data_IF_115819223368
#
_entry.id   IF_115819223368
#
_cell.length_a   1.000
_cell.length_b   1.000
_cell.length_c   1.000
_cell.angle_alpha   90.00
_cell.angle_beta   90.00
_cell.angle_gamma   90.00
#
_symmetry.space_group_name_H-M   'P 1'
#
loop_
_entity.id
_entity.type
_entity.pdbx_description
1 polymer ?
#
# COMPACT_ATOMS: atom_id res chain seq x y z
N UNK A 1 -18.13 -11.34 27.00
CA UNK A 1 -17.71 -9.90 27.30
C UNK A 1 -16.46 -10.49 27.75
N UNK A 2 -15.66 -9.90 28.09
CA UNK A 2 -13.61 -9.50 28.36
C UNK A 2 -13.81 -8.34 29.47
N UNK A 3 -13.12 -8.25 30.22
CA UNK A 3 -12.48 -7.10 30.97
C UNK A 3 -11.47 -6.89 31.05
N UNK A 4 -10.51 -5.77 30.20
CA UNK A 4 -9.51 -5.89 30.58
C UNK A 4 -9.02 -4.89 31.33
N UNK A 5 -7.84 -5.17 32.49
CA UNK A 5 -7.54 -4.08 34.00
C UNK A 5 -6.44 -4.02 33.66
N UNK A 6 -5.93 -2.59 33.72
CA UNK A 6 -4.92 -1.98 33.75
C UNK A 6 -4.59 -0.68 32.75
N UNK A 7 -3.59 -0.46 32.65
CA UNK A 7 -3.33 1.12 31.89
C UNK A 7 -4.18 0.76 30.50
N UNK A 8 -5.11 1.76 30.52
CA UNK A 8 -6.17 2.10 28.82
C UNK A 8 -5.59 3.01 28.58
N UNK A 9 -5.39 3.56 27.25
CA UNK A 9 -5.40 4.55 26.55
C UNK A 9 -6.06 4.91 25.75
N UNK A 10 -7.02 5.56 26.05
CA UNK A 10 -8.27 6.09 25.16
C UNK A 10 -8.08 6.95 23.67
N UNK A 11 -7.08 7.29 23.50
CA UNK A 11 -6.83 8.77 22.64
C UNK A 11 -7.92 9.65 22.17
N UNK A 12 -8.83 9.60 23.34
CA UNK A 12 -9.78 10.63 23.36
C UNK A 12 -9.08 12.39 23.19
N UNK A 13 -10.17 12.96 22.98
CA UNK A 13 -9.54 14.35 23.06
C UNK A 13 -8.95 15.10 23.99
N UNK A 14 -9.14 14.16 25.17
CA UNK A 14 -8.18 14.67 26.33
C UNK A 14 -7.48 13.80 26.63
N UNK A 15 -6.68 12.46 26.12
CA UNK A 15 -5.88 11.70 26.08
C UNK A 15 -6.08 10.59 27.69
N UNK A 16 -7.22 10.27 27.86
CA UNK A 16 -8.01 10.09 28.74
C UNK A 16 -7.09 8.71 29.06
N UNK A 17 -6.59 8.40 30.35
CA UNK A 17 -6.32 7.05 30.98
C UNK A 17 -7.11 6.44 31.64
N UNK A 18 -7.20 5.29 31.28
CA UNK A 18 -8.41 4.40 31.92
C UNK A 18 -7.95 2.93 33.17
N UNK A 19 -8.51 2.68 34.06
CA UNK A 19 -7.73 1.37 33.97
C UNK A 19 -8.70 0.18 33.98
N UNK A 20 -10.16 0.58 33.24
CA UNK A 20 -10.75 -0.62 33.16
C UNK A 20 -11.30 -0.54 31.65
N UNK A 21 -11.48 -1.43 30.99
CA UNK A 21 -11.87 -1.77 29.57
C UNK A 21 -12.67 -3.13 29.58
N UNK A 22 -14.45 -2.87 29.03
CA UNK A 22 -14.90 -4.13 28.76
C UNK A 22 -15.51 -3.94 27.24
N UNK A 23 -15.49 -5.10 27.02
CA UNK A 23 -15.66 -5.64 25.49
C UNK A 23 -16.53 -6.46 25.18
N UNK A 24 -17.74 -6.36 24.42
CA UNK A 24 -18.79 -7.60 24.44
C UNK A 24 -18.67 -7.55 22.65
N UNK A 25 -18.69 -9.15 22.20
CA UNK A 25 -18.97 -9.27 20.49
C UNK A 25 -18.10 -8.35 20.16
N UNK A 26 -17.03 -7.65 20.06
CA UNK A 26 -15.93 -7.00 19.21
C UNK A 26 -16.55 -5.27 19.31
N UNK A 27 -17.52 -5.38 20.40
CA UNK A 27 -17.54 -3.65 20.87
C UNK A 27 -16.99 -3.35 22.37
N UNK A 28 -16.42 -2.36 22.34
CA UNK A 28 -16.65 -1.47 23.84
C UNK A 28 -17.88 -1.12 23.95
N UNK A 29 -17.85 -1.92 24.73
CA UNK A 29 -19.25 -1.37 26.35
C UNK A 29 -18.73 -0.56 27.45
N UNK A 30 -17.60 -0.69 28.17
CA UNK A 30 -17.52 0.25 28.37
C UNK A 30 -15.79 0.80 28.98
N UNK A 31 -15.31 1.75 29.11
CA UNK A 31 -14.20 2.73 29.82
C UNK A 31 -14.01 3.04 31.20
N UNK A 32 -13.30 3.27 31.94
CA UNK A 32 -13.38 4.05 32.85
C UNK A 32 -12.52 3.50 33.92
N UNK A 33 -12.67 4.59 35.27
CA UNK A 33 -11.54 4.02 36.24
C UNK A 33 -12.41 3.21 37.56
N UNK A 34 -13.39 2.59 37.69
CA UNK A 34 -14.23 2.09 38.03
C UNK A 34 -14.83 1.02 37.84
N UNK A 35 -15.24 0.22 38.00
CA UNK A 35 -15.67 -1.10 37.45
C UNK A 35 -17.18 -1.00 37.76
N UNK A 36 -17.93 -0.95 36.87
CA UNK A 36 -19.50 -1.17 37.56
C UNK A 36 -20.13 -2.33 37.78
N UNK A 37 -20.84 -2.59 38.66
CA UNK A 37 -21.49 -3.71 39.38
C UNK A 37 -21.55 -5.02 38.38
N UNK A 38 -22.43 -4.26 37.46
CA UNK A 38 -22.78 -5.40 36.07
C UNK A 38 -21.52 -6.26 35.28
N UNK A 39 -20.55 -5.62 35.48
CA UNK A 39 -19.62 -6.12 35.02
C UNK A 39 -17.78 -6.63 36.10
N UNK A 40 -18.26 -6.59 37.39
CA UNK A 40 -17.30 -7.29 38.54
C UNK A 40 -17.58 -8.78 38.27
N UNK A 41 -18.29 -9.69 37.45
CA UNK A 41 -18.30 -10.88 37.69
C UNK A 41 -17.48 -11.87 36.24
N UNK A 42 -17.28 -10.58 34.63
CA UNK A 42 -17.22 -10.86 33.93
C UNK A 42 -15.25 -11.79 33.79
N UNK A 43 -14.99 -12.31 32.94
CA UNK A 43 -13.88 -12.54 32.65
C UNK A 43 -12.87 -11.69 32.36
N UNK A 44 -11.68 -11.59 33.17
CA UNK A 44 -11.02 -10.45 33.68
C UNK A 44 -9.84 -10.92 32.74
N UNK A 45 -8.68 -10.22 32.37
CA UNK A 45 -7.47 -9.92 31.74
C UNK A 45 -7.22 -8.90 32.24
N UNK A 46 -5.72 -9.40 33.10
CA UNK A 46 -4.79 -8.21 33.87
C UNK A 46 -3.85 -7.90 32.92
N UNK A 47 -3.88 -6.82 32.53
CA UNK A 47 -2.83 -6.29 31.57
C UNK A 47 -1.73 -6.35 32.12
N UNK A 48 -1.50 -6.36 33.75
CA UNK A 48 0.41 -5.96 34.04
C UNK A 48 1.47 -5.00 33.95
N UNK A 49 2.20 -5.23 33.29
CA UNK A 49 2.88 -3.85 32.86
C UNK A 49 2.44 -3.46 31.29
N UNK A 50 1.67 -4.01 30.59
CA UNK A 50 1.30 -3.74 29.24
C UNK A 50 0.35 -2.97 29.33
N UNK A 51 0.11 -1.80 28.05
CA UNK A 51 -0.75 -0.85 28.06
C UNK A 51 -1.77 -1.01 26.83
N UNK A 52 -3.11 -0.79 27.02
CA UNK A 52 -3.97 -1.25 26.19
C UNK A 52 -4.18 0.27 25.27
N UNK A 53 -3.88 0.08 23.42
CA UNK A 53 -4.16 1.35 22.78
C UNK A 53 -5.50 0.76 22.00
N UNK A 54 -6.03 1.85 20.86
CA UNK A 54 -6.20 1.53 19.75
C UNK A 54 -5.72 1.07 18.83
N UNK A 55 -5.63 0.19 18.01
CA UNK A 55 -5.03 -0.56 17.04
C UNK A 55 -4.59 0.81 15.62
N UNK A 56 -3.82 0.64 15.07
CA UNK A 56 -3.10 1.42 14.23
C UNK A 56 -4.28 1.33 12.88
N UNK A 57 -4.27 2.10 12.64
CA UNK A 57 -4.93 2.13 10.99
C UNK A 57 -3.63 2.80 10.09
N UNK A 58 -3.21 2.00 9.19
CA UNK A 58 -2.36 2.00 7.69
C UNK A 58 -3.83 3.00 6.95
N UNK A 59 -3.29 3.92 6.71
CA UNK A 59 -4.01 4.53 5.83
C UNK A 59 -3.77 4.71 4.60
N UNK A 60 -2.76 4.20 4.07
CA UNK A 60 -2.41 3.70 2.31
C UNK A 60 -1.82 2.25 2.29
N UNK A 61 -2.43 1.71 1.74
CA UNK A 61 -0.94 -0.01 1.08
C UNK A 61 -1.77 -0.52 0.09
N UNK A 62 -0.88 -1.11 -0.76
CA UNK A 62 -1.17 -1.98 -1.88
C UNK A 62 -0.81 -3.43 -1.31
N UNK A 63 -2.72 -3.55 -0.87
CA UNK A 63 -2.95 -5.03 -0.12
C UNK A 63 -2.47 -6.39 -1.24
N UNK A 64 -2.64 -6.15 -2.05
CA UNK A 64 -2.47 -7.47 -3.49
C UNK A 64 -0.86 -7.37 -3.36
N UNK A 65 -0.34 -6.42 -3.67
CA UNK A 65 1.14 -6.26 -3.77
C UNK A 65 1.71 -6.50 -2.65
N UNK A 66 1.63 -6.70 -1.96
CA UNK A 66 2.57 -6.46 0.19
C UNK A 66 1.80 -7.92 -0.19
N UNK A 67 0.79 -8.36 0.12
CA UNK A 67 0.48 -9.93 0.40
C UNK A 67 1.51 -10.95 -0.63
N UNK A 68 1.32 -10.79 -1.65
CA UNK A 68 2.43 -11.73 -2.67
C UNK A 68 3.42 -11.74 -2.41
N UNK A 69 4.76 -9.98 -2.37
CA UNK A 69 5.40 -9.98 -1.82
C UNK A 69 5.82 -10.77 -0.18
N UNK A 70 5.17 -10.62 0.37
CA UNK A 70 5.05 -11.41 2.02
C UNK A 70 5.67 -12.66 1.98
N UNK A 71 4.65 -13.08 1.19
CA UNK A 71 4.80 -14.59 1.18
C UNK A 71 5.78 -15.54 0.69
N UNK A 72 6.59 -14.23 0.06
CA UNK A 72 8.15 -14.55 -0.74
C UNK A 72 9.32 -14.64 -0.20
N UNK A 73 10.34 -14.60 -0.43
CA UNK A 73 12.11 -14.19 0.56
C UNK A 73 12.01 -12.91 0.58
N UNK A 74 11.85 -12.90 2.22
CA UNK A 74 12.48 -11.46 2.70
C UNK A 74 13.37 -11.24 3.09
N UNK A 75 14.23 -10.55 1.93
CA UNK A 75 15.54 -10.08 2.22
C UNK A 75 16.28 -8.59 2.99
N UNK A 76 15.38 -8.47 3.24
CA UNK A 76 15.58 -6.89 3.58
C UNK A 76 17.02 -6.56 4.69
N UNK A 77 17.17 -7.52 5.58
CA UNK A 77 18.64 -7.03 6.39
C UNK A 77 19.57 -8.30 5.74
N UNK A 78 19.54 -7.98 4.48
CA UNK A 78 21.15 -8.90 3.67
C UNK A 78 21.77 -7.50 3.68
N UNK A 79 22.95 -7.75 4.31
CA UNK A 79 23.61 -6.71 3.91
C UNK A 79 25.00 -6.65 2.77
N UNK A 80 24.46 -7.89 2.04
CA UNK A 80 25.39 -8.20 0.69
C UNK A 80 24.17 -8.97 -0.41
N UNK A 81 24.90 -8.65 -1.42
CA UNK A 81 24.01 -9.46 -2.89
C UNK A 81 24.73 -10.94 -2.60
N UNK A 82 26.10 -11.31 -2.36
CA UNK A 82 26.67 -12.39 -2.19
C UNK A 82 25.35 -13.39 -1.34
N UNK A 83 24.77 -12.63 0.23
CA UNK A 83 24.32 -13.11 1.34
C UNK A 83 22.49 -12.93 0.68
N UNK A 84 22.12 -11.87 -0.41
CA UNK A 84 21.23 -12.67 -1.14
C UNK A 84 21.33 -13.67 -2.02
N UNK A 85 21.83 -13.84 -2.95
CA UNK A 85 22.17 -15.46 -3.94
C UNK A 85 22.42 -16.31 -2.83
N UNK A 86 23.06 -16.83 -1.84
CA UNK A 86 22.63 -17.59 -0.57
C UNK A 86 21.44 -17.81 -0.03
N UNK A 87 20.50 -16.80 0.50
CA UNK A 87 19.13 -17.16 0.89
C UNK A 87 18.44 -17.10 -0.65
N UNK A 88 18.58 -16.51 -1.79
CA UNK A 88 18.03 -17.36 -2.41
C UNK A 88 18.15 -18.75 -3.27
N UNK A 89 19.52 -19.34 -2.93
CA UNK A 89 19.94 -20.62 -2.95
C UNK A 89 19.18 -21.72 -2.02
N UNK A 90 18.57 -21.21 -0.76
CA UNK A 90 18.07 -21.86 0.04
C UNK A 90 16.68 -21.74 -0.24
N UNK A 91 16.27 -20.90 -0.47
CA UNK A 91 14.43 -20.81 -0.69
C UNK A 91 14.37 -21.52 -2.18
N UNK A 92 15.04 -22.03 -2.73
CA UNK A 92 14.81 -22.34 -4.23
C UNK A 92 15.09 -24.00 -3.69
N UNK A 93 16.06 -24.28 -3.38
CA UNK A 93 15.85 -26.46 -2.73
C UNK A 93 15.07 -25.79 -1.83
N UNK A 94 13.95 -25.37 -0.81
CA UNK A 94 13.16 -25.32 -0.01
C UNK A 94 11.58 -24.96 -0.66
N UNK A 95 11.53 -24.54 -2.32
CA UNK A 95 10.49 -24.02 -2.81
C UNK A 95 9.59 -25.02 -3.41
N UNK A 96 9.77 -26.27 -3.23
CA UNK A 96 9.34 -27.80 -4.08
C UNK A 96 9.13 -27.32 -5.56
N UNK A 97 8.05 -27.98 -5.76
CA UNK A 97 7.75 -28.11 -7.14
C UNK A 97 7.17 -26.45 -7.68
N UNK A 98 7.57 -25.43 -6.86
CA UNK A 98 7.26 -23.64 -7.37
C UNK A 98 8.38 -23.89 -8.52
N UNK A 99 7.36 -23.29 -10.03
CA UNK A 99 8.07 -22.63 -10.97
C UNK A 99 8.54 -20.84 -11.26
N UNK A 100 7.73 -20.79 -9.84
CA UNK A 100 7.90 -19.03 -10.23
C UNK A 100 8.52 -18.92 -8.83
N UNK A 101 9.44 -18.01 -7.99
CA UNK A 101 9.80 -17.59 -6.93
C UNK A 101 9.64 -15.70 -7.04
N UNK A 102 9.43 -15.42 -5.82
CA UNK A 102 9.57 -13.63 -5.18
C UNK A 102 10.74 -14.05 -4.06
N UNK A 103 11.21 -12.94 -3.95
CA UNK A 103 12.03 -12.38 -3.38
C UNK A 103 11.79 -10.58 -3.11
N UNK A 104 11.76 -9.77 -1.68
CA UNK A 104 11.15 -9.06 -1.65
C UNK A 104 12.06 -8.02 -0.26
N UNK A 105 13.00 -7.20 -0.66
CA UNK A 105 13.07 -6.08 -0.03
C UNK A 105 14.74 -6.21 -0.07
N UNK A 106 15.31 -5.98 -1.59
CA UNK A 106 16.77 -6.00 -2.34
C UNK A 106 16.68 -4.18 -2.06
N UNK A 107 17.55 -3.75 -1.51
CA UNK A 107 18.07 -2.91 -1.29
C UNK A 107 19.78 -2.14 -1.67
N UNK A 108 19.87 -1.51 -2.73
CA UNK A 108 21.48 -0.96 -2.78
C UNK A 108 22.08 0.04 -1.50
N UNK A 109 21.24 0.25 -1.20
CA UNK A 109 21.71 1.19 0.05
C UNK A 109 21.93 1.03 1.41
N UNK A 110 21.37 -1.09 1.68
CA UNK A 110 21.55 -1.92 2.35
C UNK A 110 22.95 -2.85 2.27
N UNK A 111 23.14 -2.72 1.05
CA UNK A 111 24.48 -3.70 0.20
C UNK A 111 25.96 -2.94 0.34
N UNK A 112 26.57 -3.56 0.35
CA UNK A 112 28.08 -3.29 1.05
C UNK A 112 28.27 -3.29 -0.71
N UNK A 113 27.79 -3.69 -2.03
CA UNK A 113 27.93 -3.75 -3.40
C UNK A 113 27.76 -2.10 -3.98
N UNK A 114 26.65 -1.72 -3.15
CA UNK A 114 26.02 -0.07 -3.54
C UNK A 114 25.07 -0.01 -4.47
N UNK A 115 24.81 -1.33 -5.17
CA UNK A 115 23.71 -1.94 -6.37
C UNK A 115 23.04 -2.76 -5.94
N UNK A 116 21.43 -2.80 -6.66
CA UNK A 116 21.33 -4.39 -6.89
C UNK A 116 21.92 -5.47 -6.84
N UNK A 117 21.54 -6.91 -6.60
CA UNK A 117 21.82 -8.05 -7.06
C UNK A 117 21.82 -8.40 -8.78
N UNK A 118 22.56 -8.41 -9.71
CA UNK A 118 22.17 -8.26 -11.05
C UNK A 118 21.34 -10.31 -11.39
N UNK A 119 21.36 -10.14 -12.91
CA UNK A 119 20.40 -11.20 -13.46
C UNK A 119 21.93 -12.42 -13.69
N UNK A 120 22.86 -12.09 -13.66
CA UNK A 120 24.30 -13.27 -13.76
C UNK A 120 24.36 -13.55 -12.31
N UNK A 121 24.28 -13.13 -11.52
CA UNK A 121 24.22 -13.52 -9.88
C UNK A 121 23.19 -14.58 -9.83
N UNK A 122 21.88 -14.14 -9.81
CA UNK A 122 20.41 -14.78 -9.76
C UNK A 122 20.80 -16.07 -10.79
N UNK A 123 21.06 -16.00 -11.96
CA UNK A 123 21.62 -17.13 -12.54
C UNK A 123 22.37 -18.18 -12.01
N UNK A 124 23.22 -18.15 -11.42
CA UNK A 124 23.87 -18.60 -10.61
C UNK A 124 23.60 -19.74 -9.82
N UNK A 125 22.39 -19.32 -9.19
CA UNK A 125 21.72 -19.68 -8.13
C UNK A 125 20.70 -20.36 -8.11
N UNK A 126 20.10 -19.87 -8.81
CA UNK A 126 18.44 -20.30 -9.28
C UNK A 126 18.21 -20.46 -11.02
N UNK A 127 18.89 -21.09 -11.70
CA UNK A 127 19.33 -21.47 -13.03
C UNK A 127 17.83 -21.93 -14.14
N UNK A 128 17.35 -22.63 -12.81
CA UNK A 128 16.17 -23.72 -13.29
C UNK A 128 14.61 -23.09 -13.35
N UNK A 129 14.42 -22.46 -11.78
CA UNK A 129 13.03 -21.55 -11.75
C UNK A 129 12.89 -19.66 -11.82
N UNK A 130 12.10 -19.74 -12.52
CA UNK A 130 12.19 -18.37 -12.42
C UNK A 130 11.95 -17.42 -11.51
N UNK A 131 12.72 -16.43 -11.04
CA UNK A 131 12.60 -15.57 -9.86
C UNK A 131 12.84 -14.19 -10.17
N UNK A 132 11.68 -13.08 -9.67
CA UNK A 132 12.02 -12.15 -9.36
C UNK A 132 12.36 -11.50 -7.73
N UNK A 133 12.86 -10.57 -7.79
CA UNK A 133 13.57 -9.86 -6.72
C UNK A 133 13.52 -8.60 -6.66
N UNK A 134 12.05 -8.23 -6.02
CA UNK A 134 12.14 -7.13 -5.27
C UNK A 134 12.42 -5.99 -4.75
N UNK A 135 12.50 -4.82 -5.31
CA UNK A 135 13.42 -3.50 -4.60
C UNK A 135 12.87 -2.86 -3.07
N UNK A 136 13.11 -2.99 -2.26
CA UNK A 136 12.83 -2.24 -0.96
C UNK A 136 11.36 -1.27 -1.23
N UNK A 137 11.19 -0.50 -1.92
CA UNK A 137 10.46 0.28 -1.98
C UNK A 137 9.05 0.51 -3.21
N UNK A 138 9.37 -1.47 -3.60
CA UNK A 138 8.33 -1.94 -4.59
C UNK A 138 8.26 -1.29 -6.13
N UNK A 139 9.24 -0.93 -6.33
CA UNK A 139 9.16 0.37 -7.40
C UNK A 139 10.16 -0.41 -8.91
N UNK A 140 10.82 -1.59 -8.48
CA UNK A 140 11.77 -2.26 -9.21
C UNK A 140 11.92 -3.49 -8.89
N UNK A 141 12.57 -4.23 -10.08
CA UNK A 141 12.82 -5.29 -9.64
C UNK A 141 14.33 -6.25 -10.52
N UNK A 142 15.23 -6.95 -10.08
CA UNK A 142 15.78 -7.61 -10.77
C UNK A 142 15.13 -9.19 -11.07
N UNK A 143 15.45 -10.08 -12.34
CA UNK A 143 14.78 -10.93 -12.67
C UNK A 143 15.85 -11.94 -13.28
N UNK A 144 15.85 -12.98 -13.41
CA UNK A 144 17.03 -13.84 -13.66
C UNK A 144 16.78 -14.14 -15.24
N UNK A 145 17.61 -14.80 -15.81
CA UNK A 145 17.57 -15.15 -17.38
C UNK A 145 16.11 -16.21 -17.94
N UNK A 146 15.78 -16.82 -16.70
CA UNK A 146 14.69 -18.11 -16.93
C UNK A 146 13.33 -17.16 -16.88
N UNK A 147 12.93 -16.25 -15.97
CA UNK A 147 12.01 -15.36 -16.03
C UNK A 147 12.43 -14.21 -17.58
N UNK A 148 12.90 -13.83 -17.83
CA UNK A 148 13.64 -13.02 -19.00
C UNK A 148 12.96 -13.41 -20.54
N UNK A 149 13.12 -14.96 -20.52
CA UNK A 149 13.13 -15.74 -21.35
C UNK A 149 11.31 -15.60 -21.81
N UNK A 150 10.77 -15.62 -20.94
CA UNK A 150 9.33 -15.70 -20.67
C UNK A 150 8.55 -14.01 -20.78
N UNK A 151 9.35 -13.56 -20.48
CA UNK A 151 8.43 -11.97 -20.65
C UNK A 151 9.85 -11.04 -21.69
N UNK A 152 10.16 -11.67 -22.20
CA UNK A 152 11.53 -10.24 -23.26
C UNK A 152 10.53 -9.94 -24.37
N UNK A 153 9.56 -11.25 -24.83
CA UNK A 153 8.52 -10.26 -26.02
C UNK A 153 7.46 -9.58 -25.68
N UNK A 154 7.13 -9.41 -23.65
CA UNK A 154 6.18 -7.98 -23.76
C UNK A 154 7.15 -6.81 -23.16
N UNK A 155 8.48 -7.07 -22.68
CA UNK A 155 8.84 -6.26 -21.71
C UNK A 155 10.01 -5.50 -22.39
N UNK A 156 10.52 -5.87 -23.37
CA UNK A 156 11.86 -5.45 -24.24
C UNK A 156 11.24 -3.72 -24.92
N UNK A 157 10.43 -3.51 -25.20
CA UNK A 157 9.54 -1.99 -25.87
C UNK A 157 8.94 -1.29 -24.91
N UNK A 158 9.15 -1.83 -23.60
CA UNK A 158 8.50 -1.08 -22.31
C UNK A 158 9.50 -0.05 -21.85
N UNK A 159 9.28 1.09 -20.96
CA UNK A 159 9.84 1.68 -20.11
C UNK A 159 10.85 1.19 -18.88
N UNK A 160 11.95 1.64 -19.10
CA UNK A 160 12.51 0.94 -17.41
C UNK A 160 12.74 -0.84 -18.10
N UNK A 161 13.26 -1.38 -19.28
CA UNK A 161 14.00 -2.55 -19.43
C UNK A 161 15.50 -2.27 -19.37
N UNK A 162 15.83 -3.30 -18.61
CA UNK A 162 17.06 -3.43 -18.73
C UNK A 162 17.88 -4.98 -18.63
N UNK A 163 17.99 -5.35 -19.84
CA UNK A 163 18.74 -6.47 -20.35
C UNK A 163 19.84 -6.79 -19.87
N UNK A 164 20.99 -5.94 -19.81
CA UNK A 164 21.87 -6.61 -19.11
C UNK A 164 22.21 -6.81 -17.83
N UNK A 165 21.95 -6.03 -17.27
CA UNK A 165 21.60 -6.11 -15.37
C UNK A 165 20.33 -6.88 -15.19
N UNK A 166 18.87 -7.37 -16.25
CA UNK A 166 17.81 -8.08 -15.70
C UNK A 166 16.74 -6.65 -14.98
N UNK A 167 17.56 -5.60 -14.60
CA UNK A 167 16.41 -5.04 -13.76
C UNK A 167 15.78 -4.63 -14.73
N UNK A 168 14.07 -4.49 -14.16
CA UNK A 168 13.13 -4.31 -14.80
C UNK A 168 11.95 -2.71 -13.58
N UNK A 169 12.28 -1.50 -13.94
CA UNK A 169 11.45 -0.36 -13.40
C UNK A 169 10.69 0.06 -14.23
N UNK A 170 9.95 1.34 -13.98
CA UNK A 170 8.75 1.40 -14.24
C UNK A 170 7.30 0.62 -15.29
N UNK A 171 7.35 1.05 -16.58
CA UNK A 171 6.32 -0.25 -17.22
C UNK A 171 7.12 -1.61 -17.23
N UNK A 172 8.02 -1.63 -16.99
CA UNK A 172 8.65 -3.44 -17.31
C UNK A 172 9.02 -3.96 -15.64
N UNK A 173 8.67 -2.95 -15.04
CA UNK A 173 8.28 -3.68 -13.68
C UNK A 173 6.70 -4.33 -13.25
N UNK A 174 5.85 -3.29 -13.62
CA UNK A 174 4.60 -3.45 -13.41
C UNK A 174 4.40 -5.12 -14.53
N UNK A 175 4.90 -4.95 -15.56
CA UNK A 175 4.62 -6.31 -16.37
C UNK A 175 4.84 -7.25 -15.72
N UNK A 176 6.07 -7.44 -15.61
CA UNK A 176 6.91 -8.65 -14.45
C UNK A 176 5.75 -8.53 -13.38
N UNK A 177 5.62 -7.80 -12.80
CA UNK A 177 4.82 -8.29 -11.13
C UNK A 177 2.88 -8.57 -11.77
N UNK A 178 2.76 -8.03 -12.89
CA UNK A 178 1.84 -8.93 -13.26
C UNK A 178 1.96 -9.68 -14.00
N UNK A 179 3.03 -10.47 -14.39
CA UNK A 179 2.86 -12.05 -14.56
C UNK A 179 2.79 -12.78 -13.37
N UNK A 180 3.67 -12.66 -12.71
CA UNK A 180 3.61 -12.99 -10.72
C UNK A 180 2.55 -13.72 -10.80
N UNK A 181 1.79 -12.38 -10.53
CA UNK A 181 0.41 -12.41 -9.85
C UNK A 181 -1.12 -13.02 -10.59
N UNK A 182 -0.70 -13.24 -11.75
CA UNK A 182 -1.72 -13.80 -12.41
C UNK A 182 -1.52 -15.11 -12.38
N UNK A 183 -0.19 -15.63 -12.29
CA UNK A 183 0.71 -17.10 -12.03
C UNK A 183 -0.21 -17.63 -10.84
N UNK A 184 -0.52 -17.19 -9.62
CA UNK A 184 -0.93 -17.42 -8.73
C UNK A 184 -2.34 -18.06 -8.61
N UNK A 185 -2.62 -18.63 -7.70
CA UNK A 185 -4.10 -19.37 -7.64
C UNK A 185 -5.21 -18.53 -6.61
N UNK A 186 -6.28 -18.64 -6.75
CA UNK A 186 -7.12 -17.51 -6.15
C UNK A 186 -7.02 -17.96 -4.57
N UNK A 187 -6.84 -19.79 -4.16
CA UNK A 187 -6.28 -20.33 -2.96
C UNK A 187 -5.03 -19.31 -2.70
N UNK A 188 -4.43 -19.24 -3.55
CA UNK A 188 -2.80 -18.90 -2.74
C UNK A 188 -3.00 -17.46 -2.63
N UNK A 189 -3.71 -16.69 -3.12
CA UNK A 189 -4.08 -15.57 -2.54
C UNK A 189 -4.38 -15.02 -1.73
N UNK A 190 -5.59 -15.92 -1.53
CA UNK A 190 -6.24 -15.36 -0.58
C UNK A 190 -5.42 -15.90 1.22
N UNK A 191 -5.05 -16.89 0.63
CA UNK A 191 -3.80 -17.29 1.83
C UNK A 191 -2.58 -16.25 2.09
N UNK A 192 -2.03 -15.97 1.23
CA UNK A 192 -1.19 -14.70 1.55
C UNK A 192 -1.81 -13.75 1.60
N UNK A 193 -2.92 -13.02 1.37
CA UNK A 193 -3.71 -11.91 2.11
C UNK A 193 -3.84 -12.38 3.75
N UNK A 194 -4.53 -13.31 3.70
CA UNK A 194 -4.46 -14.11 5.67
C UNK A 194 -3.37 -13.50 6.12
N UNK A 195 -1.77 -14.02 5.47
CA UNK A 195 -0.85 -13.96 5.80
C UNK A 195 -0.24 -12.83 6.55
N UNK A 196 -0.56 -12.07 5.29
CA UNK A 196 -0.61 -10.39 5.31
C UNK A 196 -0.79 -9.51 6.41
N UNK A 197 -2.23 -9.84 6.87
CA UNK A 197 -3.12 -9.61 7.72
C UNK A 197 -2.57 -9.83 9.18
N UNK A 198 -2.20 -11.03 9.01
CA UNK A 198 -1.77 -11.79 10.30
C UNK A 198 -0.77 -11.16 10.67
N UNK A 199 0.30 -11.16 9.99
CA UNK A 199 1.56 -9.94 10.12
C UNK A 199 1.22 -8.85 10.63
N UNK A 200 0.45 -8.27 9.92
CA UNK A 200 0.33 -6.66 10.11
C UNK A 200 -0.38 -6.68 11.17
N UNK A 201 -1.74 -7.21 11.97
CA UNK A 201 -2.52 -7.22 13.18
C UNK A 201 -1.21 -8.20 14.15
N UNK A 202 0.12 -8.70 14.31
CA UNK A 202 0.72 -9.00 15.19
C UNK A 202 1.99 -7.39 15.71
N UNK A 203 1.85 -6.62 14.65
CA UNK A 203 2.10 -5.37 14.79
C UNK A 203 1.61 -4.41 14.98
N UNK A 204 0.47 -4.90 15.75
CA UNK A 204 -0.51 -3.78 16.24
C UNK A 204 -1.86 -2.74 14.66
N UNK A 205 -1.68 -3.02 14.14
CA UNK A 205 -2.66 -2.38 13.06
C UNK A 205 -3.82 -3.25 13.36
N UNK A 206 -4.90 -2.46 12.96
CA UNK A 206 -6.17 -2.96 12.63
C UNK A 206 -6.92 -3.08 11.96
N UNK A 207 -6.52 -1.89 11.22
CA UNK A 207 -7.29 -1.53 9.54
C UNK A 207 -5.86 -1.00 8.86
N UNK A 208 -6.51 -1.01 7.64
CA UNK A 208 -5.89 -1.15 6.46
C UNK A 208 -7.05 -0.07 5.20
N UNK A 209 -6.42 0.75 4.49
CA UNK A 209 -6.87 1.40 3.64
C UNK A 209 -5.90 0.83 2.46
N UNK A 210 -6.12 0.03 1.35
CA UNK A 210 -5.84 -0.55 -0.04
C UNK A 210 -6.20 -0.12 -0.72
N UNK A 211 -5.25 0.63 -1.90
CA UNK A 211 -5.92 0.90 -3.17
C UNK A 211 -5.29 -0.32 -4.24
N UNK A 212 -6.30 -0.56 -4.91
CA UNK A 212 -6.55 -1.74 -5.50
C UNK A 212 -7.07 -1.30 -7.49
N UNK A 213 -6.54 -2.49 -8.18
CA UNK A 213 -6.80 -1.81 -9.64
C UNK A 213 -6.02 -2.21 -10.55
N UNK A 214 -4.56 -2.47 -10.29
CA UNK A 214 -3.53 -2.53 -10.63
C UNK A 214 -3.11 -4.06 -11.00
N UNK A 215 -2.70 -5.11 -11.44
CA UNK A 215 -2.06 -6.04 -11.56
C UNK A 215 -2.58 -7.51 -11.76
N UNK A 216 -3.64 -6.84 -12.43
CA UNK A 216 -4.73 -8.33 -12.51
C UNK A 216 -5.88 -8.08 -13.39
N UNK A 217 -5.39 -8.79 -14.58
CA UNK A 217 -6.67 -8.46 -15.46
C UNK A 217 -8.36 -8.06 -15.02
N UNK A 218 -8.91 -7.00 -15.52
CA UNK A 218 -10.10 -6.74 -15.51
C UNK A 218 -10.19 -6.29 -14.06
N UNK A 219 -9.08 -5.57 -13.36
CA UNK A 219 -9.30 -5.32 -11.47
C UNK A 219 -9.86 -6.35 -11.27
N UNK A 220 -9.87 -7.36 -11.03
CA UNK A 220 -10.22 -9.02 -10.38
C UNK A 220 -9.73 -8.92 -8.75
N UNK A 221 -8.40 -7.84 -8.63
CA UNK A 221 -7.97 -7.77 -7.38
C UNK A 221 -8.82 -6.85 -6.64
N UNK A 222 -9.74 -5.68 -6.86
CA UNK A 222 -10.92 -4.78 -6.53
C UNK A 222 -11.74 -6.18 -5.72
N UNK A 223 -12.06 -7.08 -6.52
CA UNK A 223 -12.88 -8.24 -6.72
C UNK A 223 -12.93 -8.82 -5.09
N UNK A 224 -11.73 -9.33 -5.53
CA UNK A 224 -10.56 -10.44 -4.33
C UNK A 224 -10.78 -9.67 -3.05
N UNK A 225 -10.07 -8.58 -3.05
CA UNK A 225 -10.08 -7.58 -1.71
C UNK A 225 -11.23 -7.55 -0.81
N UNK A 226 -12.56 -7.13 -1.79
CA UNK A 226 -13.89 -6.50 -1.00
C UNK A 226 -14.16 -7.97 -1.28
N UNK A 227 -13.86 -9.60 -1.21
CA UNK A 227 -14.82 -10.85 -1.00
C UNK A 227 -13.83 -10.86 0.47
N UNK A 228 -12.70 -10.77 0.78
CA UNK A 228 -11.64 -11.19 1.74
C UNK A 228 -11.83 -9.90 2.49
N UNK A 229 -12.07 -9.04 2.62
CA UNK A 229 -12.52 -8.01 3.74
C UNK A 229 -13.74 -8.07 4.43
N UNK A 230 -14.86 -8.92 3.43
CA UNK A 230 -16.08 -9.37 3.97
C UNK A 230 -15.71 -10.79 5.14
N UNK A 231 -14.96 -11.47 4.30
CA UNK A 231 -14.49 -12.73 5.11
C UNK A 231 -14.05 -12.72 6.36
N UNK A 232 -13.44 -11.78 6.81
CA UNK A 232 -12.51 -11.74 8.01
C UNK A 232 -13.84 -11.33 9.33
N UNK A 233 -13.25 -11.88 10.38
CA UNK A 233 -14.11 -12.48 11.83
C UNK A 233 -13.53 -12.01 12.45
N UNK A 234 -12.05 -11.46 12.55
CA UNK A 234 -11.58 -10.85 13.61
C UNK A 234 -11.01 -9.72 14.35
N UNK A 235 -12.36 -8.98 13.62
CA UNK A 235 -12.19 -7.48 13.91
C UNK A 235 -11.17 -6.91 12.86
N UNK A 236 -10.41 -7.38 12.06
CA UNK A 236 -9.70 -6.65 11.31
C UNK A 236 -10.54 -5.68 10.19
N UNK A 237 -9.38 -4.82 9.47
CA UNK A 237 -10.82 -3.85 8.57
C UNK A 237 -10.24 -3.89 7.79
N UNK A 238 -10.65 -4.12 6.52
CA UNK A 238 -10.18 -3.36 5.21
C UNK A 238 -10.87 -2.53 4.28
N UNK A 239 -10.76 -1.47 4.03
CA UNK A 239 -10.87 -0.46 2.99
C UNK A 239 -10.64 -0.74 2.05
N UNK A 240 -11.38 -0.45 1.08
CA UNK A 240 -10.97 -0.77 -0.92
C UNK A 240 -11.13 0.63 -1.48
N UNK A 241 -9.88 1.21 -2.02
CA UNK A 241 -9.79 2.01 -3.13
C UNK A 241 -9.97 1.89 -4.33
N UNK A 242 -10.72 2.19 -5.16
CA UNK A 242 -10.62 1.32 -6.81
C UNK A 242 -9.57 2.67 -7.33
N UNK A 243 -8.33 2.36 -7.98
CA UNK A 243 -7.14 3.05 -8.61
C UNK A 243 -7.31 3.48 -9.83
N UNK A 244 -8.82 4.33 -10.21
CA UNK A 244 -9.49 4.80 -11.21
C UNK A 244 -9.65 6.01 -11.62
N UNK A 245 -9.87 6.83 -12.12
CA UNK A 245 -10.56 8.16 -12.06
C UNK A 245 -12.01 7.54 -13.01
N UNK A 246 -12.75 6.55 -13.65
CA UNK A 246 -13.83 5.98 -14.16
C UNK A 246 -14.19 5.78 -12.46
N UNK A 247 -15.16 6.76 -12.26
CA UNK A 247 -16.54 6.53 -10.89
C UNK A 247 -17.60 5.28 -11.41
N UNK A 248 -17.33 4.88 -12.43
CA UNK A 248 -17.99 3.99 -12.62
C UNK A 248 -17.27 2.34 -12.11
N UNK A 249 -16.08 2.53 -11.84
CA UNK A 249 -15.47 1.11 -11.28
C UNK A 249 -15.62 0.71 -9.77
N UNK A 250 -16.32 1.67 -8.81
CA UNK A 250 -16.34 2.15 -7.63
C UNK A 250 -18.26 1.83 -7.63
N UNK A 251 -18.63 2.34 -8.21
CA UNK A 251 -20.11 2.39 -8.21
C UNK A 251 -20.50 1.07 -8.68
N UNK A 252 -20.05 0.45 -9.68
CA UNK A 252 -20.87 -1.18 -10.04
C UNK A 252 -19.90 -2.17 -8.90
N UNK A 253 -19.09 -1.61 -8.13
CA UNK A 253 -18.60 -2.86 -7.04
C UNK A 253 -19.26 -2.77 -5.97
N UNK A 254 -20.20 -1.31 -6.00
CA UNK A 254 -20.97 -0.70 -4.40
C UNK A 254 -19.88 -0.08 -3.36
N UNK A 255 -18.63 0.15 -4.10
CA UNK A 255 -18.08 0.82 -3.12
C UNK A 255 -18.21 2.24 -2.88
N UNK A 256 -17.70 2.82 -1.43
CA UNK A 256 -17.87 4.08 -1.16
C UNK A 256 -16.85 5.10 -1.62
N UNK A 257 -15.39 4.14 -1.90
CA UNK A 257 -14.19 5.21 -1.81
C UNK A 257 -13.51 4.90 -3.81
N UNK A 258 -12.74 6.00 -4.19
CA UNK A 258 -12.35 6.29 -5.37
C UNK A 258 -10.88 6.87 -5.13
N UNK A 259 -9.77 6.28 -6.12
CA UNK A 259 -8.56 7.19 -6.27
C UNK A 259 -7.61 6.00 -5.45
N UNK A 260 -6.65 6.60 -5.16
CA UNK A 260 -5.22 6.07 -4.66
C UNK A 260 -3.82 6.70 -5.63
N UNK A 261 -3.38 5.40 -6.24
CA UNK A 261 -2.06 5.67 -6.96
C UNK A 261 -2.27 5.44 -8.76
N UNK A 262 -1.57 5.08 -9.24
CA UNK A 262 -1.40 4.85 -10.53
C UNK A 262 -2.57 5.84 -11.52
N UNK A 263 -3.69 5.51 -11.68
CA UNK A 263 -4.87 6.60 -12.83
C UNK A 263 -4.97 7.36 -11.76
N UNK A 264 -4.60 7.43 -10.51
CA UNK A 264 -5.17 8.58 -9.72
C UNK A 264 -3.93 9.37 -8.94
N UNK A 265 -2.77 9.11 -9.00
CA UNK A 265 -1.31 9.44 -9.23
C UNK A 265 -1.14 11.13 -9.83
N UNK A 266 -1.20 12.27 -9.36
CA UNK A 266 -1.28 13.12 -10.21
C UNK A 266 0.67 13.57 -10.14
N UNK A 267 1.30 12.77 -9.57
CA UNK A 267 2.52 12.73 -10.42
C UNK A 267 3.51 11.45 -9.67
N UNK A 268 4.68 11.79 -9.71
CA UNK A 268 5.73 10.50 -9.20
C UNK A 268 6.33 11.01 -8.37
N UNK A 269 7.76 10.38 -7.94
CA UNK A 269 8.36 10.71 -6.81
C UNK A 269 9.43 10.89 -6.23
N UNK A 270 10.34 11.14 -5.43
CA UNK A 270 11.62 12.06 -5.78
C UNK A 270 12.80 11.03 -6.17
N UNK A 271 12.93 9.64 -6.38
CA UNK A 271 13.84 8.87 -6.45
C UNK A 271 13.68 8.57 -7.92
N UNK A 272 13.03 9.36 -8.70
CA UNK A 272 12.60 8.81 -10.04
C UNK A 272 12.85 10.80 -10.70
N UNK A 273 12.93 11.41 -9.88
CA UNK A 273 12.68 13.24 -10.45
C UNK A 273 11.42 13.19 -11.48
N UNK A 274 10.65 12.48 -10.80
CA UNK A 274 9.34 12.77 -11.51
C UNK A 274 8.14 13.52 -10.48
N UNK A 275 8.29 13.78 -9.43
CA UNK A 275 7.35 14.49 -8.69
C UNK A 275 7.28 15.75 -9.00
N UNK A 276 6.24 16.56 -8.96
CA UNK A 276 6.25 17.76 -9.98
C UNK A 276 6.29 18.84 -8.96
N UNK A 277 7.45 19.62 -9.22
CA UNK A 277 7.76 20.55 -8.20
C UNK A 277 7.54 21.89 -8.63
N UNK A 278 6.87 23.23 -7.79
CA UNK A 278 7.26 24.60 -8.25
C UNK A 278 8.34 25.01 -8.76
N UNK A 279 9.22 24.87 -8.26
CA UNK A 279 10.66 25.06 -8.26
C UNK A 279 11.80 23.86 -8.75
N UNK A 280 12.76 23.93 -9.87
CA UNK A 280 13.12 22.91 -10.07
C UNK A 280 13.90 22.02 -8.84
N UNK A 281 14.45 20.77 -9.49
CA UNK A 281 15.37 19.77 -8.51
C UNK A 281 17.01 20.92 -8.16
N UNK A 282 17.51 20.85 -6.73
CA UNK A 282 18.65 21.29 -6.70
C UNK A 282 19.86 20.69 -7.37
N UNK A 283 19.87 19.09 -7.50
CA UNK A 283 20.80 18.43 -8.06
C UNK A 283 20.83 18.50 -9.67
N UNK A 284 22.22 17.62 -9.97
CA UNK A 284 22.82 18.09 -10.97
C UNK A 284 21.79 17.41 -12.44
N UNK A 285 20.50 17.05 -12.03
CA UNK A 285 19.79 16.18 -13.14
C UNK A 285 18.65 17.55 -13.54
N UNK A 286 18.61 18.24 -12.37
CA UNK A 286 17.18 19.47 -12.54
C UNK A 286 16.00 18.95 -13.08
N UNK A 287 15.27 20.00 -13.90
CA UNK A 287 14.01 19.55 -14.05
C UNK A 287 13.06 20.00 -12.55
N UNK A 288 11.87 19.99 -12.85
CA UNK A 288 10.54 20.33 -12.03
C UNK A 288 9.67 19.45 -11.90
N UNK A 289 9.74 17.71 -12.39
CA UNK A 289 9.16 16.35 -12.61
C UNK A 289 7.87 16.79 -13.43
N UNK A 290 7.02 16.44 -13.31
CA UNK A 290 5.60 16.39 -14.41
C UNK A 290 4.57 16.27 -13.37
N UNK A 291 3.44 16.64 -13.72
CA UNK A 291 2.01 16.63 -13.46
C UNK A 291 2.06 15.55 -14.78
N UNK A 292 0.67 14.82 -14.23
CA UNK A 292 0.36 13.27 -15.39
C UNK A 292 -0.92 13.88 -15.54
N UNK A 293 -1.94 14.89 -15.55
CA UNK A 293 -2.99 15.28 -15.50
C UNK A 293 -3.05 16.93 -15.54
N UNK A 294 -3.71 17.68 -16.98
CA UNK A 294 -4.18 18.80 -16.36
C UNK A 294 -5.17 18.86 -15.62
N UNK A 295 -5.29 19.71 -14.89
CA UNK A 295 -5.96 20.67 -14.13
C UNK A 295 -7.76 20.46 -14.39
N UNK A 296 -8.32 20.49 -15.61
CA UNK A 296 -9.46 20.63 -15.95
C UNK A 296 -10.00 18.46 -15.35
N UNK A 297 -9.34 17.92 -16.50
CA UNK A 297 -9.13 16.15 -16.02
C UNK A 297 -9.64 15.95 -14.93
N UNK A 298 -8.69 16.18 -14.00
CA UNK A 298 -8.55 16.19 -12.49
C UNK A 298 -9.91 16.49 -11.63
N UNK A 299 -10.31 18.31 -11.73
CA UNK A 299 -11.02 18.60 -11.12
C UNK A 299 -12.81 17.83 -12.15
N UNK A 300 -12.59 17.29 -13.55
CA UNK A 300 -14.00 17.00 -13.99
C UNK A 300 -14.06 15.50 -12.54
N UNK A 301 -12.84 14.64 -12.95
CA UNK A 301 -13.08 13.50 -11.79
C UNK A 301 -13.56 13.96 -10.43
N UNK A 302 -12.77 14.37 -9.91
CA UNK A 302 -13.19 15.23 -8.26
C UNK A 302 -14.56 15.61 -8.27
N UNK A 303 -15.47 16.27 -9.25
CA UNK A 303 -16.67 16.61 -9.46
C UNK A 303 -17.62 15.49 -9.15
N UNK A 304 -17.43 14.40 -10.34
CA UNK A 304 -18.17 13.59 -10.43
C UNK A 304 -18.03 12.70 -9.10
N UNK A 305 -17.00 11.87 -8.79
CA UNK A 305 -16.74 11.37 -8.08
C UNK A 305 -17.39 12.01 -6.10
N UNK A 306 -17.19 13.00 -6.23
CA UNK A 306 -17.86 13.80 -5.09
C UNK A 306 -19.76 14.22 -5.39
N UNK A 307 -20.45 14.05 -6.47
CA UNK A 307 -21.61 14.45 -6.79
C UNK A 307 -22.18 12.52 -6.99
N UNK A 308 -21.51 11.57 -6.90
CA UNK A 308 -21.24 10.24 -6.76
C UNK A 308 -21.73 10.02 -5.29
N UNK A 309 -21.30 10.71 -4.14
CA UNK A 309 -21.16 10.38 -2.87
C UNK A 309 -20.09 9.64 -2.39
N UNK A 310 -18.57 9.39 -3.67
CA UNK A 310 -17.31 8.99 -2.91
C UNK A 310 -16.42 9.41 -2.30
N UNK A 311 -15.71 9.09 -1.31
CA UNK A 311 -15.15 9.40 -0.88
C UNK A 311 -13.73 9.61 -1.85
N UNK A 312 -12.74 10.38 -2.20
CA UNK A 312 -11.66 10.58 -3.14
C UNK A 312 -10.44 10.65 -2.31
N UNK A 313 -9.12 9.94 -2.70
CA UNK A 313 -7.92 10.03 -2.26
C UNK A 313 -7.23 10.05 -3.37
N UNK A 314 -5.82 10.96 -3.65
CA UNK A 314 -5.13 10.92 -4.95
C UNK A 314 -4.02 11.49 -4.29
N UNK A 315 -2.84 10.54 -5.11
CA UNK A 315 -1.20 10.51 -4.76
C UNK A 315 -1.03 11.94 -4.93
N UNK A 316 -0.14 12.58 -4.34
CA UNK A 316 0.82 13.55 -4.57
C UNK A 316 1.74 13.89 -3.79
N UNK A 317 3.21 14.16 -4.24
CA UNK A 317 4.46 13.79 -3.54
C UNK A 317 4.96 15.18 -3.93
N UNK A 318 4.88 16.17 -4.88
CA UNK A 318 5.39 16.96 -4.91
C UNK A 318 4.64 18.30 -4.99
N UNK A 319 4.91 19.34 -4.63
CA UNK A 319 4.55 20.38 -4.00
C UNK A 319 3.38 20.88 -5.12
N UNK A 320 4.10 21.21 -6.45
CA UNK A 320 2.93 21.26 -7.62
C UNK A 320 1.53 20.25 -7.63
N UNK A 321 2.30 19.14 -7.52
CA UNK A 321 0.82 18.22 -7.45
C UNK A 321 -0.33 18.18 -5.90
N UNK A 322 0.32 18.87 -5.18
CA UNK A 322 -0.12 18.82 -3.96
C UNK A 322 -1.29 19.80 -4.33
N UNK A 323 -1.03 21.08 -5.04
CA UNK A 323 -1.42 22.23 -5.05
C UNK A 323 -2.79 22.18 -6.10
N UNK A 324 -2.10 21.18 -6.79
CA UNK A 324 -3.73 20.54 -7.67
C UNK A 324 -4.43 19.97 -7.46
N UNK A 325 -4.32 18.95 -6.13
CA UNK A 325 -5.17 18.33 -5.53
C UNK A 325 -6.14 19.20 -5.26
N UNK A 326 -5.78 19.48 -4.34
CA UNK A 326 -5.94 20.96 -3.62
C UNK A 326 -7.02 21.78 -4.12
N UNK A 327 -6.57 22.40 -5.15
CA UNK A 327 -7.71 23.21 -6.36
C UNK A 327 -8.70 22.26 -6.50
N UNK A 328 -8.68 20.62 -7.04
CA UNK A 328 -9.67 20.15 -7.69
C UNK A 328 -10.46 19.65 -6.55
N UNK A 329 -10.18 19.23 -5.57
CA UNK A 329 -10.87 18.71 -4.48
C UNK A 329 -11.71 20.05 -3.67
N UNK A 330 -11.64 21.28 -3.73
CA UNK A 330 -11.97 22.60 -3.35
C UNK A 330 -12.86 22.23 -4.28
N UNK A 331 -13.02 22.31 -5.95
CA UNK A 331 -13.33 22.76 -6.39
C UNK A 331 -14.64 21.95 -6.78
N UNK A 332 -14.21 20.58 -6.63
CA UNK A 332 -15.74 19.84 -5.91
C UNK A 332 -16.61 19.90 -4.87
N UNK A 333 -15.99 20.13 -4.03
CA UNK A 333 -16.46 20.75 -2.68
C UNK A 333 -17.73 21.72 -2.86
N UNK A 334 -16.80 22.98 -3.38
CA UNK A 334 -17.44 24.35 -4.23
C UNK A 334 -18.91 23.77 -4.83
N UNK A 335 -18.88 22.81 -5.94
CA UNK A 335 -20.30 22.51 -6.78
C UNK A 335 -21.07 21.82 -6.19
N UNK A 336 -20.37 20.82 -5.06
CA UNK A 336 -21.16 20.20 -4.59
C UNK A 336 -20.85 20.02 -2.96
N UNK A 337 -21.18 20.81 -1.72
CA UNK A 337 -20.93 20.59 -0.76
C UNK A 337 -21.48 19.19 0.10
N UNK A 338 -20.42 18.50 0.76
CA UNK A 338 -20.68 17.54 1.71
C UNK A 338 -19.65 17.77 2.49
N UNK A 339 -20.52 17.79 3.60
CA UNK A 339 -19.94 17.58 5.58
C UNK A 339 -19.02 16.35 5.62
N UNK A 340 -19.54 15.08 5.29
CA UNK A 340 -19.07 13.97 5.89
C UNK A 340 -18.20 13.53 4.51
N UNK A 341 -17.29 13.74 3.59
CA UNK A 341 -16.84 13.58 1.99
C UNK A 341 -15.55 13.06 2.44
N UNK A 342 -14.78 13.22 3.55
CA UNK A 342 -13.15 12.23 3.84
C UNK A 342 -12.78 12.47 2.72
N UNK A 343 -12.25 13.12 2.18
CA UNK A 343 -11.53 12.88 0.47
C UNK A 343 -9.95 13.31 1.19
N UNK A 344 -9.17 12.83 0.85
CA UNK A 344 -7.75 12.93 1.33
C UNK A 344 -6.50 13.45 0.42
N UNK A 345 -5.36 13.44 0.46
CA UNK A 345 -4.02 13.73 -0.75
C UNK A 345 -3.29 12.55 0.54
N UNK A 346 -2.85 11.51 -0.67
CA UNK A 346 -1.84 10.72 -0.63
C UNK A 346 -0.56 10.95 -0.29
N UNK A 347 0.90 10.57 0.61
CA UNK A 347 1.48 11.15 0.52
C UNK A 347 1.76 12.60 1.46
N UNK A 348 1.64 13.91 0.12
CA UNK A 348 1.72 14.94 0.67
C UNK A 348 3.01 15.22 1.70
N UNK A 349 4.43 15.13 0.81
CA UNK A 349 5.42 15.15 1.51
C UNK A 349 5.92 16.33 1.12
N UNK A 350 5.60 17.75 0.29
CA UNK A 350 5.68 18.29 0.30
C UNK A 350 4.41 19.71 -0.01
N UNK A 351 3.82 19.69 1.29
CA UNK A 351 2.66 20.66 1.34
C UNK A 351 3.01 22.27 1.30
N UNK A 352 2.05 22.66 0.67
CA UNK A 352 2.01 24.36 0.45
C UNK A 352 1.42 25.03 1.43
N UNK A 353 1.67 26.50 1.98
CA UNK A 353 0.74 26.97 2.81
C UNK A 353 -0.93 27.16 2.35
N UNK A 354 -0.61 27.39 0.95
CA UNK A 354 -1.89 27.89 0.04
C UNK A 354 -2.80 26.85 0.49
N UNK A 355 -2.50 25.37 0.07
CA UNK A 355 -2.86 24.21 -0.26
C UNK A 355 -3.12 23.23 1.52
N UNK A 356 -2.44 23.93 2.30
CA UNK A 356 -2.80 23.69 3.76
C UNK A 356 -4.26 24.11 4.31
N UNK A 357 -4.26 26.10 3.78
CA UNK A 357 -5.13 26.42 4.04
C UNK A 357 -6.50 25.71 3.82
N UNK A 358 -6.47 25.59 2.19
CA UNK A 358 -7.68 24.73 1.82
C UNK A 358 -7.80 23.72 2.15
N UNK A 359 -7.02 22.51 2.48
CA UNK A 359 -7.42 21.10 3.80
C UNK A 359 -8.40 21.68 4.59
N UNK A 360 -7.59 22.54 5.37
CA UNK A 360 -8.17 23.43 6.96
C UNK A 360 -9.48 23.95 6.69
N UNK A 361 -9.63 24.38 6.03
CA UNK A 361 -10.93 25.19 5.60
C UNK A 361 -11.81 24.41 4.76
N UNK A 362 -11.57 23.51 4.16
CA UNK A 362 -12.40 22.05 3.26
C UNK A 362 -12.50 21.12 4.01
N UNK A 363 -12.12 21.16 5.03
CA UNK A 363 -11.68 19.72 5.90
C UNK A 363 -11.48 18.62 5.01
N UNK A 364 -10.42 18.69 4.30
CA UNK A 364 -9.48 17.75 3.63
C UNK A 364 -8.51 16.72 4.35
#
# INVERSE_FOLDING_TARGET
MICYKGKVLTVDSNDTVAGFLVEDKGRIVYVGNELPEQYKNVQTVELGKKVLVPAFVDTHQHMASFSTFHAGLNVMDAESNEEIAQMVKEFVKSSGNKKTLIAFGASPYSVKEGRLISREELDKVCPDKEIMVVKYDGHACIINSKLLDKLKGKVSKLRGYHEDTGEMNQEAFFECSNYITNSLSIIELFKNMQSAIDFQASHGIGCIHTVSGVGFTGNLDITFEKIFAKSLTNGFQVRVFPQSMNVDVALKRKLPRIGGCFECALDGCFGSHDAAMNEPYIDSLGGDGVLYYDDEKVIDFCKKANRAGLQIEMHAIGDKAFDQACRALKAALDDYPRKDHRHGIIHDCLPTEEGIKICRDYNI
#
